data_IF_148568888694
#
_entry.id   IF_148568888694
#
_cell.length_a   1.000
_cell.length_b   1.000
_cell.length_c   1.000
_cell.angle_alpha   90.00
_cell.angle_beta   90.00
_cell.angle_gamma   90.00
#
_symmetry.space_group_name_H-M   'P 1'
#
loop_
_entity.id
_entity.type
_entity.pdbx_description
1 polymer ?
#
# COMPACT_ATOMS: atom_id res chain seq x y z
N UNK A 1 7.60 -10.90 22.34
CA UNK A 1 8.03 -9.51 21.34
C UNK A 1 8.93 -10.47 21.02
N UNK A 2 8.92 -11.04 19.41
CA UNK A 2 10.37 -11.42 19.04
C UNK A 2 11.40 -10.03 18.08
N UNK A 3 12.34 -10.23 18.82
CA UNK A 3 13.26 -8.97 18.38
C UNK A 3 14.24 -9.33 17.74
N UNK A 4 14.00 -9.19 16.01
CA UNK A 4 14.47 -9.43 15.02
C UNK A 4 15.71 -8.45 14.81
N UNK A 5 17.04 -8.72 15.02
CA UNK A 5 17.97 -8.01 14.68
C UNK A 5 18.44 -8.01 13.22
N UNK A 6 17.22 -7.48 12.73
CA UNK A 6 17.59 -6.73 11.17
C UNK A 6 18.44 -5.87 10.68
N UNK A 7 19.67 -5.72 9.61
CA UNK A 7 19.83 -4.86 9.59
C UNK A 7 19.15 -3.88 8.80
N UNK A 8 19.86 -2.45 8.36
CA UNK A 8 18.37 -1.80 7.96
C UNK A 8 18.13 -1.97 6.37
N UNK A 9 18.91 -2.60 5.33
CA UNK A 9 18.60 -3.25 3.98
C UNK A 9 17.78 -4.12 4.46
N UNK A 10 18.28 -5.42 5.27
CA UNK A 10 16.92 -6.73 5.59
C UNK A 10 15.45 -5.81 5.80
N UNK A 11 15.34 -5.10 6.59
CA UNK A 11 14.15 -4.24 7.13
C UNK A 11 13.64 -3.19 6.13
N UNK A 12 14.02 -2.94 4.80
CA UNK A 12 13.78 -2.27 3.79
C UNK A 12 13.31 -2.80 2.76
N UNK A 13 14.48 -4.47 2.75
CA UNK A 13 13.22 -5.74 1.67
C UNK A 13 12.39 -6.42 2.19
N UNK A 14 11.91 -6.44 3.84
CA UNK A 14 10.79 -6.62 4.20
C UNK A 14 9.50 -5.37 3.97
N UNK A 15 9.80 -4.49 4.19
CA UNK A 15 8.50 -3.05 4.15
C UNK A 15 8.11 -3.30 2.44
N UNK A 16 9.46 -3.68 1.23
CA UNK A 16 8.70 -3.62 0.22
C UNK A 16 7.80 -4.85 -0.17
N UNK A 17 8.26 -5.80 0.40
CA UNK A 17 8.31 -7.28 0.18
C UNK A 17 6.53 -7.56 0.71
N UNK A 18 6.79 -7.11 2.13
CA UNK A 18 4.92 -6.97 2.98
C UNK A 18 4.06 -6.05 1.83
N UNK A 19 4.61 -4.93 1.23
CA UNK A 19 3.45 -4.23 0.20
C UNK A 19 3.14 -4.71 -0.86
N UNK A 20 4.53 -5.05 -1.37
CA UNK A 20 3.68 -6.15 -2.92
C UNK A 20 2.98 -7.52 -2.51
N UNK A 21 3.14 -8.34 -1.65
CA UNK A 21 2.49 -9.29 -1.18
C UNK A 21 0.74 -8.91 -0.70
N UNK A 22 0.54 -7.90 -0.18
CA UNK A 22 -0.13 -7.15 0.61
C UNK A 22 -1.62 -6.81 -1.03
N UNK A 23 -0.95 -5.93 -1.94
CA UNK A 23 -1.35 -5.52 -2.98
C UNK A 23 -1.58 -6.45 -4.13
N UNK A 24 -1.17 -7.53 -4.04
CA UNK A 24 -1.37 -8.78 -4.51
C UNK A 24 -2.39 -9.65 -3.94
N UNK A 25 -2.47 -10.27 -2.45
CA UNK A 25 -3.42 -10.74 -1.96
C UNK A 25 -4.43 -10.21 -1.92
N UNK A 26 -4.44 -8.76 -1.85
CA UNK A 26 -5.62 -8.07 -2.31
C UNK A 26 -6.69 -8.14 -3.14
N UNK A 27 -5.65 -7.29 -4.14
CA UNK A 27 -6.42 -7.82 -5.72
C UNK A 27 -6.28 -9.19 -6.18
N UNK A 28 -6.14 -10.32 -5.25
CA UNK A 28 -6.41 -11.69 -5.69
C UNK A 28 -7.80 -12.22 -4.60
N UNK A 29 -8.11 -11.59 -3.40
CA UNK A 29 -9.40 -11.30 -3.20
C UNK A 29 -10.03 -10.73 -3.79
N UNK A 30 -10.45 -9.77 -4.62
CA UNK A 30 -11.09 -9.58 -5.64
C UNK A 30 -11.70 -9.97 -6.33
N UNK A 31 -10.76 -10.81 -6.93
CA UNK A 31 -10.70 -11.56 -8.24
C UNK A 31 -11.56 -13.06 -7.69
N UNK A 32 -11.26 -13.14 -6.18
CA UNK A 32 -12.15 -14.16 -5.70
C UNK A 32 -13.48 -14.09 -5.85
N UNK A 33 -13.80 -12.89 -5.51
CA UNK A 33 -15.45 -12.29 -5.69
C UNK A 33 -16.54 -12.74 -6.37
N UNK A 34 -17.35 -13.45 -6.86
CA UNK A 34 -18.04 -14.01 -7.87
C UNK A 34 -18.91 -12.18 -8.22
N UNK A 35 -18.76 -12.19 -9.83
CA UNK A 35 -19.12 -11.54 -10.31
C UNK A 35 -20.93 -10.84 -9.44
N UNK A 36 -21.83 -11.74 -9.67
CA UNK A 36 -23.29 -11.57 -8.57
C UNK A 36 -22.90 -10.91 -7.80
N UNK A 37 -21.85 -10.87 -6.53
CA UNK A 37 -21.94 -10.21 -5.19
C UNK A 37 -21.55 -8.75 -5.79
N UNK A 38 -21.22 -8.26 -6.85
CA UNK A 38 -20.90 -7.07 -7.48
C UNK A 38 -21.75 -6.54 -7.70
N UNK A 39 -23.18 -7.07 -8.32
CA UNK A 39 -24.70 -6.65 -8.65
C UNK A 39 -25.14 -6.52 -7.53
N UNK A 40 -24.90 -5.52 -6.94
CA UNK A 40 -25.63 -4.87 -5.72
C UNK A 40 -27.15 -4.21 -6.44
N UNK A 41 -28.51 -4.32 -5.92
CA UNK A 41 -29.35 -3.45 -5.89
C UNK A 41 -28.91 -1.57 -5.78
N UNK A 42 -29.20 -1.39 -6.34
CA UNK A 42 -29.18 0.43 -6.75
C UNK A 42 -29.95 1.05 -5.85
N UNK A 43 -30.32 1.60 -4.94
CA UNK A 43 -31.47 2.64 -4.39
C UNK A 43 -31.36 4.02 -5.52
N UNK A 44 -32.13 4.22 -6.10
CA UNK A 44 -32.42 5.21 -6.99
C UNK A 44 -33.22 6.63 -6.37
N UNK A 45 -32.63 7.51 -5.77
CA UNK A 45 -32.87 8.45 -4.45
C UNK A 45 -33.00 9.62 -5.77
N UNK A 46 -34.00 10.56 -5.58
CA UNK A 46 -34.00 12.16 -6.56
C UNK A 46 -33.38 13.13 -5.82
N UNK A 47 -32.17 12.96 -5.70
CA UNK A 47 -32.03 14.65 -4.99
C UNK A 47 -31.68 16.26 -5.78
N UNK A 48 -32.56 17.40 -5.86
CA UNK A 48 -31.89 17.87 -6.35
C UNK A 48 -32.43 18.40 -7.94
N UNK A 49 -33.37 17.57 -8.15
CA UNK A 49 -33.39 17.30 -9.72
C UNK A 49 -32.54 16.38 -10.30
N UNK A 50 -31.64 15.74 -9.80
CA UNK A 50 -30.60 14.96 -10.62
C UNK A 50 -30.94 13.18 -9.74
N UNK A 51 -30.85 12.46 -10.79
CA UNK A 51 -30.66 10.90 -10.31
C UNK A 51 -29.59 10.42 -9.88
N UNK A 52 -30.18 10.20 -8.31
CA UNK A 52 -28.67 9.68 -7.56
C UNK A 52 -28.67 8.61 -6.86
N UNK A 53 -27.65 7.45 -7.96
CA UNK A 53 -27.60 5.87 -8.03
C UNK A 53 -26.64 5.57 -6.25
N UNK A 54 -27.37 5.09 -5.65
CA UNK A 54 -26.83 5.24 -4.73
C UNK A 54 -26.64 3.40 -4.01
N UNK A 55 -25.63 2.62 -4.10
CA UNK A 55 -25.58 0.92 -3.92
C UNK A 55 -26.29 0.75 -2.86
N UNK A 56 -27.04 -0.29 -2.86
CA UNK A 56 -27.60 -0.48 -1.08
C UNK A 56 -26.48 -1.30 -0.13
N UNK A 57 -25.64 -1.37 -0.79
CA UNK A 57 -24.22 -1.92 0.33
C UNK A 57 -22.85 -2.06 -1.06
N UNK A 58 -21.96 -1.66 -0.13
CA UNK A 58 -20.73 -1.11 -1.17
C UNK A 58 -19.41 -2.54 -1.42
N UNK A 59 -19.64 -3.47 -1.75
CA UNK A 59 -18.95 -4.86 -2.22
C UNK A 59 -17.22 -4.68 -1.86
N UNK A 60 -17.11 -3.45 -2.22
CA UNK A 60 -15.71 -3.03 -2.80
C UNK A 60 -15.69 -1.86 -1.53
N UNK A 61 -14.41 -1.73 -0.55
CA UNK A 61 -14.07 -0.44 0.18
C UNK A 61 -13.77 0.46 -0.64
N UNK A 62 -14.19 1.82 -0.72
CA UNK A 62 -13.45 3.13 -1.42
C UNK A 62 -11.98 3.89 -1.50
N UNK A 63 -11.40 2.90 -0.37
CA UNK A 63 -10.00 3.68 -0.54
C UNK A 63 -9.11 3.00 -0.61
N UNK A 64 -10.01 1.25 -1.30
CA UNK A 64 -8.67 0.49 -1.92
C UNK A 64 -8.00 0.79 -3.52
N UNK A 65 -8.27 1.63 -4.54
CA UNK A 65 -7.65 2.06 -5.39
C UNK A 65 -6.47 3.11 -4.95
N UNK A 66 -6.84 3.67 -3.71
CA UNK A 66 -5.83 4.90 -3.08
C UNK A 66 -5.06 3.97 -2.03
N UNK A 67 -5.28 2.97 -1.63
CA UNK A 67 -4.06 2.31 -0.61
C UNK A 67 -3.17 1.34 -1.53
N UNK A 68 -3.93 0.68 -3.03
CA UNK A 68 -3.20 0.48 -3.80
C UNK A 68 -1.95 0.88 -4.14
N UNK A 69 -1.94 2.37 -4.27
CA UNK A 69 -1.10 3.31 -4.80
C UNK A 69 -0.12 3.59 -3.63
N UNK A 70 -0.76 4.01 -2.71
CA UNK A 70 -0.18 4.80 -1.56
C UNK A 70 1.04 4.04 -0.74
N UNK A 71 0.43 2.77 -0.29
CA UNK A 71 1.16 1.82 -0.11
C UNK A 71 2.63 1.63 -0.81
N UNK A 72 2.70 0.69 -1.81
CA UNK A 72 3.69 1.01 -3.05
C UNK A 72 5.04 2.17 -2.98
N UNK A 73 3.95 3.20 -2.80
CA UNK A 73 4.70 4.75 -3.00
C UNK A 73 5.27 4.95 -1.57
N UNK A 74 4.94 4.81 -0.36
CA UNK A 74 5.57 4.83 0.73
C UNK A 74 6.38 4.22 0.91
N UNK A 75 6.48 2.60 0.89
CA UNK A 75 7.20 1.48 0.78
C UNK A 75 8.53 2.18 0.15
N UNK A 76 8.80 2.39 -1.56
CA UNK A 76 9.72 2.97 -2.19
C UNK A 76 10.57 4.28 -1.44
N UNK A 77 9.13 5.00 -0.88
CA UNK A 77 9.92 6.20 -0.23
C UNK A 77 10.65 6.06 0.74
N UNK A 78 10.09 4.83 1.79
CA UNK A 78 11.49 4.26 2.60
C UNK A 78 12.27 3.57 2.67
N UNK A 79 12.44 3.11 1.61
CA UNK A 79 13.66 2.14 0.94
C UNK A 79 14.93 3.05 0.43
N UNK A 80 14.28 4.15 -0.45
CA UNK A 80 15.10 4.98 -0.90
C UNK A 80 15.98 6.04 -0.46
N UNK A 81 14.91 6.07 1.27
CA UNK A 81 15.23 7.17 2.61
C UNK A 81 16.46 6.20 3.02
N UNK A 82 16.73 4.98 3.34
CA UNK A 82 17.21 4.33 3.95
C UNK A 82 18.59 4.13 3.26
N UNK A 83 18.54 3.69 2.12
CA UNK A 83 19.58 3.81 1.28
C UNK A 83 20.04 4.79 1.33
N UNK A 84 19.48 6.05 1.39
CA UNK A 84 20.56 7.38 1.08
C UNK A 84 21.06 7.83 2.54
N UNK A 85 20.46 7.39 3.69
CA UNK A 85 21.01 7.25 4.95
C UNK A 85 22.53 6.74 5.35
N UNK A 86 22.32 5.26 4.75
CA UNK A 86 23.62 4.30 4.64
C UNK A 86 24.67 5.07 3.66
N UNK A 87 24.60 5.48 2.20
CA UNK A 87 25.25 6.04 1.24
C UNK A 87 26.33 7.19 2.40
N UNK A 88 25.04 8.35 2.86
CA UNK A 88 25.94 9.33 3.89
C UNK A 88 26.86 8.40 5.30
N UNK A 89 26.33 7.79 5.35
CA UNK A 89 27.41 7.39 6.31
C UNK A 89 28.53 6.59 6.15
N UNK A 90 28.50 6.24 5.16
CA UNK A 90 30.03 5.51 4.47
C UNK A 90 30.91 6.77 3.97
N UNK A 91 29.96 7.56 3.58
CA UNK A 91 30.56 8.84 3.30
C UNK A 91 31.45 10.02 3.94
N UNK A 92 31.21 9.82 5.11
CA UNK A 92 31.71 10.35 6.47
C UNK A 92 33.23 10.01 7.26
N UNK A 93 33.58 8.48 6.51
CA UNK A 93 34.78 7.62 7.76
C UNK A 93 35.73 7.67 6.54
N UNK A 94 36.96 9.18 6.62
CA UNK A 94 38.03 9.27 6.53
C UNK A 94 37.93 10.60 7.18
N UNK A 95 39.15 10.15 8.33
CA UNK A 95 40.31 11.00 9.38
C UNK A 95 41.13 10.41 8.66
N UNK A 96 42.14 10.84 7.49
CA UNK A 96 43.33 10.99 7.32
C UNK A 96 43.93 11.26 8.34
N UNK A 97 44.18 11.10 9.36
CA UNK A 97 45.73 11.21 10.34
C UNK A 97 47.18 10.97 9.76
N UNK A 98 47.36 12.18 9.34
CA UNK A 98 48.77 12.79 8.94
C UNK A 98 49.84 12.13 10.16
#
# INVERSE_FOLDING_TARGET
>A
MIELNLTHREKSIVVVTAAVTFVAGYWAGLWAVPPQALDVPVDVSYRAGEQVYHAAYRPVPDHLPVLSVALPLLSFGYALRDQLVEDSADSVEVPADD
#
